data_IF_379076002427
#
_entry.id   IF_379076002427
#
_cell.length_a   1.000
_cell.length_b   1.000
_cell.length_c   1.000
_cell.angle_alpha   90.00
_cell.angle_beta   90.00
_cell.angle_gamma   90.00
#
_symmetry.space_group_name_H-M   'P 1'
#
loop_
_entity.id
_entity.type
_entity.pdbx_description
1 polymer ?
#
# COMPACT_ATOMS: atom_id res chain seq x y z
N UNK A 1 2.09 -6.06 -16.01
CA UNK A 1 3.58 -6.11 -16.53
C UNK A 1 4.74 -6.87 -15.41
N UNK A 2 4.80 -7.87 -16.42
CA UNK A 2 6.35 -8.36 -15.80
C UNK A 2 7.46 -7.46 -15.51
N UNK A 3 8.08 -7.21 -14.29
CA UNK A 3 9.54 -6.30 -14.58
C UNK A 3 10.70 -6.98 -15.31
N UNK A 4 11.38 -6.12 -16.31
CA UNK A 4 12.69 -6.34 -16.98
C UNK A 4 13.23 -7.62 -16.16
N UNK A 5 13.70 -8.76 -16.60
CA UNK A 5 14.70 -9.84 -16.13
C UNK A 5 14.09 -10.58 -14.90
N UNK A 6 12.81 -10.29 -15.03
CA UNK A 6 11.74 -11.53 -14.03
C UNK A 6 11.65 -13.04 -13.73
N UNK A 7 11.76 -13.93 -13.26
CA UNK A 7 12.08 -14.99 -13.99
C UNK A 7 10.59 -15.70 -12.79
N UNK A 8 9.77 -15.17 -13.28
CA UNK A 8 8.17 -15.56 -12.76
C UNK A 8 7.06 -15.29 -14.10
N UNK A 9 6.05 -15.74 -14.44
CA UNK A 9 4.90 -15.26 -15.61
C UNK A 9 4.27 -14.37 -14.56
N UNK A 10 3.62 -14.04 -15.68
CA UNK A 10 1.83 -12.73 -15.02
C UNK A 10 1.15 -13.77 -13.83
N UNK A 11 0.89 -12.46 -12.78
CA UNK A 11 0.29 -12.93 -11.58
C UNK A 11 1.23 -14.52 -10.73
N UNK A 12 2.20 -14.81 -10.99
CA UNK A 12 2.57 -15.83 -10.16
C UNK A 12 4.14 -14.69 -9.76
N UNK A 13 4.39 -13.84 -9.60
CA UNK A 13 5.44 -13.50 -8.87
C UNK A 13 5.71 -13.87 -7.28
N UNK A 14 7.23 -13.93 -6.30
CA UNK A 14 7.05 -14.42 -5.50
C UNK A 14 6.57 -13.49 -4.04
N UNK A 15 6.44 -12.15 -4.55
CA UNK A 15 5.69 -10.99 -4.03
C UNK A 15 4.43 -10.75 -3.88
N UNK A 16 3.81 -11.73 -2.16
CA UNK A 16 2.84 -11.58 -2.03
C UNK A 16 2.27 -10.44 -1.25
N UNK A 17 0.58 -10.32 -0.72
CA UNK A 17 0.52 -8.90 -0.44
C UNK A 17 -1.08 -9.53 0.34
N UNK A 18 -2.16 -9.42 1.22
CA UNK A 18 -2.96 -9.85 1.63
C UNK A 18 -3.89 -9.56 0.70
N UNK A 19 -5.27 -10.63 0.18
CA UNK A 19 -6.16 -10.16 -0.20
C UNK A 19 -7.51 -9.35 0.32
N UNK A 20 -7.08 -8.76 1.31
CA UNK A 20 -8.22 -7.41 1.84
C UNK A 20 -7.67 -6.05 1.33
N UNK A 21 -6.42 -6.06 0.79
CA UNK A 21 -6.14 -5.54 -0.44
C UNK A 21 -7.12 -4.90 -1.25
N UNK A 22 -7.23 -6.51 -2.43
CA UNK A 22 -8.00 -6.44 -3.73
C UNK A 22 -9.58 -6.32 -3.10
N UNK A 23 -9.92 -6.72 -1.97
CA UNK A 23 -11.22 -6.73 -1.40
C UNK A 23 -11.66 -5.24 -1.50
N UNK A 24 -10.18 -4.69 -0.97
CA UNK A 24 -10.43 -2.97 -0.54
C UNK A 24 -11.06 -2.25 -1.91
N UNK A 25 -9.95 -2.99 -3.57
CA UNK A 25 -10.78 -1.94 -4.50
C UNK A 25 -11.80 -2.26 -5.33
N UNK A 26 -12.64 -3.49 -4.52
CA UNK A 26 -13.36 -4.12 -5.05
C UNK A 26 -14.73 -3.41 -4.81
N UNK A 27 -14.84 -3.37 -3.08
CA UNK A 27 -15.73 -2.30 -2.43
C UNK A 27 -15.25 -0.69 -2.48
N UNK A 28 -14.90 -0.36 -2.68
CA UNK A 28 -14.46 1.03 -3.12
C UNK A 28 -15.22 1.39 -4.43
N UNK A 29 -14.98 0.89 -5.61
CA UNK A 29 -15.43 0.35 -6.56
C UNK A 29 -17.00 0.62 -6.50
N UNK A 30 -17.59 -0.70 -6.07
CA UNK A 30 -18.93 -0.82 -5.54
C UNK A 30 -19.91 0.00 -4.87
N UNK A 31 -18.84 1.03 -4.04
CA UNK A 31 -19.49 1.84 -2.91
C UNK A 31 -19.79 3.42 -3.37
N UNK A 32 -18.66 3.74 -4.73
CA UNK A 32 -18.59 5.12 -5.08
C UNK A 32 -18.79 5.06 -6.83
N UNK A 33 -19.14 3.72 -7.48
CA UNK A 33 -19.70 4.41 -8.83
C UNK A 33 -20.93 3.30 -8.81
N UNK A 34 -21.70 3.63 -9.64
CA UNK A 34 -22.83 2.76 -10.40
C UNK A 34 -22.67 1.45 -10.72
N UNK A 35 -21.64 1.71 -11.95
CA UNK A 35 -21.02 1.01 -12.40
C UNK A 35 -20.26 0.01 -11.58
N UNK A 36 -19.65 -0.21 -10.45
CA UNK A 36 -19.33 -1.09 -10.13
C UNK A 36 -18.12 -1.10 -9.99
N UNK A 37 -17.30 -2.31 -9.98
CA UNK A 37 -16.08 -2.80 -9.97
C UNK A 37 -16.01 -2.95 -11.27
N UNK A 38 -17.34 -2.99 -12.35
CA UNK A 38 -17.33 -2.69 -14.13
C UNK A 38 -16.66 -2.02 -14.43
N UNK A 39 -16.90 -0.53 -13.86
CA UNK A 39 -15.81 0.30 -14.20
C UNK A 39 -14.77 0.46 -14.30
N UNK A 40 -14.19 -0.16 -13.37
CA UNK A 40 -12.69 -0.55 -13.59
C UNK A 40 -12.13 -1.71 -14.73
N UNK A 41 -13.34 -2.76 -15.09
CA UNK A 41 -12.62 -3.98 -15.67
C UNK A 41 -12.81 -2.94 -17.10
N UNK A 42 -13.64 -2.06 -17.99
CA UNK A 42 -13.66 -1.47 -18.77
C UNK A 42 -12.76 -0.68 -18.86
N UNK A 43 -11.65 -0.01 -18.23
CA UNK A 43 -10.37 0.28 -18.44
C UNK A 43 -9.08 -0.51 -18.53
N UNK A 44 -9.13 -1.90 -18.19
CA UNK A 44 -8.17 -2.64 -17.95
C UNK A 44 -8.39 -3.43 -19.67
N UNK A 45 -6.57 -3.18 -20.22
CA UNK A 45 -6.62 -4.17 -21.63
C UNK A 45 -6.26 -5.67 -21.33
N UNK A 46 -5.55 -6.07 -20.35
CA UNK A 46 -5.33 -7.14 -20.07
C UNK A 46 -6.51 -8.20 -20.05
N UNK A 47 -7.38 -9.21 -20.26
CA UNK A 47 -7.84 -10.13 -20.14
C UNK A 47 -7.70 -11.02 -18.81
N UNK A 48 -6.29 -11.33 -18.81
CA UNK A 48 -6.09 -11.89 -16.99
C UNK A 48 -6.09 -10.91 -16.29
N UNK A 49 -5.52 -9.52 -16.14
CA UNK A 49 -5.99 -8.79 -15.15
C UNK A 49 -7.47 -8.18 -15.02
N UNK A 50 -8.19 -8.66 -15.92
CA UNK A 50 -9.46 -8.69 -15.10
C UNK A 50 -10.19 -9.70 -14.76
N UNK A 51 -9.67 -11.20 -14.78
CA UNK A 51 -9.64 -12.37 -14.52
C UNK A 51 -9.05 -11.84 -12.96
N UNK A 52 -8.31 -11.72 -12.70
CA UNK A 52 -7.57 -11.82 -11.43
C UNK A 52 -8.10 -10.74 -10.28
N UNK A 53 -8.76 -9.11 -11.01
CA UNK A 53 -9.42 -8.48 -9.95
C UNK A 53 -10.48 -8.76 -9.98
N UNK A 54 -11.56 -9.44 -10.20
CA UNK A 54 -12.95 -9.72 -11.04
C UNK A 54 -13.10 -11.47 -9.67
N UNK A 55 -11.89 -11.76 -9.73
CA UNK A 55 -12.53 -12.92 -8.78
C UNK A 55 -12.37 -12.69 -7.09
N UNK A 56 -13.04 -13.74 -7.26
CA UNK A 56 -13.53 -13.60 -5.21
C UNK A 56 -11.92 -13.65 -4.59
N UNK A 57 -11.64 -12.86 -3.51
CA UNK A 57 -10.48 -12.49 -2.81
C UNK A 57 -10.54 -13.15 -1.02
N UNK A 58 -10.05 -13.86 -0.39
CA UNK A 58 -10.03 -14.38 1.18
C UNK A 58 -9.02 -12.97 1.43
N UNK A 59 -9.75 -12.42 2.78
CA UNK A 59 -8.62 -11.49 3.07
C UNK A 59 -7.65 -11.79 4.00
N UNK A 60 -8.08 -13.01 4.15
CA UNK A 60 -5.84 -13.67 4.62
C UNK A 60 -5.22 -13.82 3.39
N UNK A 61 -6.23 -14.42 2.72
CA UNK A 61 -4.86 -15.29 1.35
C UNK A 61 -4.43 -14.20 0.84
N UNK A 62 -3.16 -14.69 0.57
CA UNK A 62 -1.82 -14.29 -0.56
C UNK A 62 -2.19 -14.29 -1.98
N UNK A 63 -2.04 -12.92 -2.77
CA UNK A 63 -1.90 -13.12 -4.04
C UNK A 63 -0.75 -12.10 -4.56
N UNK A 64 -0.83 -12.18 -5.85
CA UNK A 64 0.78 -11.60 -6.59
C UNK A 64 0.08 -9.57 -6.41
N UNK A 65 1.19 -9.02 -5.75
CA UNK A 65 1.13 -7.65 -5.00
C UNK A 65 2.12 -7.21 -6.39
N UNK A 66 2.58 -7.17 -7.75
CA UNK A 66 3.39 -6.45 -8.78
C UNK A 66 2.33 -6.23 -10.01
N UNK A 67 1.21 -6.51 -9.73
CA UNK A 67 -0.29 -5.68 -10.32
C UNK A 67 -0.45 -4.83 -9.89
N UNK A 68 -0.32 -4.30 -8.67
CA UNK A 68 -1.15 -3.14 -8.26
C UNK A 68 -0.50 -1.67 -8.92
N UNK A 69 0.56 -1.41 -8.87
CA UNK A 69 1.09 -0.44 -9.68
C UNK A 69 0.49 -0.36 -10.66
N UNK A 70 -0.05 -0.75 -11.62
CA UNK A 70 -0.70 -0.94 -12.92
C UNK A 70 -1.87 -0.59 -12.91
N UNK A 71 -2.82 -1.93 -11.66
CA UNK A 71 -4.09 -1.38 -11.38
C UNK A 71 -4.28 0.01 -10.82
N UNK A 72 -3.66 0.35 -10.19
CA UNK A 72 -3.96 1.89 -9.98
C UNK A 72 -4.52 3.00 -10.93
N UNK A 73 -3.43 2.88 -11.47
CA UNK A 73 -3.27 3.58 -13.09
C UNK A 73 -4.81 3.02 -13.75
N UNK A 74 -5.19 1.86 -14.19
CA UNK A 74 -6.46 1.56 -14.53
C UNK A 74 -7.32 2.43 -13.98
N UNK A 75 -6.93 2.23 -12.28
CA UNK A 75 -8.26 2.63 -11.48
C UNK A 75 -8.54 4.63 -11.44
N UNK A 76 -7.35 5.08 -11.36
CA UNK A 76 -7.18 6.61 -11.74
C UNK A 76 -8.31 6.55 -12.88
N UNK A 77 -7.80 5.98 -13.89
CA UNK A 77 -8.19 6.34 -15.56
C UNK A 77 -10.40 6.20 -15.43
N UNK A 78 -10.52 5.24 -14.73
CA UNK A 78 -12.35 5.11 -14.57
C UNK A 78 -12.78 6.14 -14.43
N UNK A 79 -12.12 6.95 -12.81
CA UNK A 79 -12.18 7.62 -11.98
C UNK A 79 -12.27 9.35 -12.49
N UNK A 80 -11.40 8.98 -13.42
CA UNK A 80 -10.98 10.45 -15.10
C UNK A 80 -10.41 11.19 -13.58
N UNK A 81 -9.19 10.52 -13.18
CA UNK A 81 -8.51 11.45 -12.03
C UNK A 81 -7.02 11.27 -12.22
N UNK A 82 -6.05 11.67 -11.41
CA UNK A 82 -4.63 11.60 -11.83
C UNK A 82 -4.12 10.50 -11.40
N UNK A 83 -3.12 9.75 -11.17
CA UNK A 83 -2.87 8.83 -10.26
C UNK A 83 -2.58 9.45 -9.20
N UNK A 84 -1.62 10.72 -8.90
CA UNK A 84 -1.66 11.39 -7.59
C UNK A 84 -2.62 11.30 -6.88
N UNK A 85 -4.11 12.53 -7.40
CA UNK A 85 -5.29 12.56 -6.92
C UNK A 85 -6.15 11.18 -6.29
N UNK A 86 -6.18 10.54 -7.42
CA UNK A 86 -6.40 8.74 -7.27
C UNK A 86 -5.63 8.46 -6.21
N UNK A 87 -4.69 8.32 -5.86
CA UNK A 87 -4.24 7.25 -4.86
C UNK A 87 -4.30 8.36 -3.61
N UNK A 88 -4.07 9.39 -3.09
CA UNK A 88 -4.41 10.30 -2.11
C UNK A 88 -6.08 10.00 -1.89
N UNK A 89 -7.41 10.07 -3.00
CA UNK A 89 -8.43 9.86 -2.68
C UNK A 89 -8.58 8.36 -2.07
N UNK A 90 -8.58 7.70 -2.80
CA UNK A 90 -8.59 5.95 -2.44
C UNK A 90 -7.77 5.74 -1.52
N UNK A 91 -6.74 5.70 -0.83
CA UNK A 91 -5.78 5.53 0.23
C UNK A 91 -6.47 5.83 1.26
N UNK A 92 -6.77 7.48 1.54
CA UNK A 92 -7.37 7.61 2.61
C UNK A 92 -8.80 6.69 2.60
N UNK A 93 -9.68 6.56 2.01
CA UNK A 93 -10.45 5.79 2.28
C UNK A 93 -10.36 4.40 2.58
N UNK A 94 -9.39 3.72 2.35
CA UNK A 94 -8.88 2.51 2.29
C UNK A 94 -8.35 2.82 4.02
N UNK A 95 -7.66 3.69 4.28
CA UNK A 95 -6.86 3.91 5.43
C UNK A 95 -8.30 3.72 7.03
N UNK A 96 -9.19 5.10 6.16
CA UNK A 96 -10.20 5.49 7.28
C UNK A 96 -11.36 3.99 7.54
N UNK A 97 -11.38 2.87 6.43
CA UNK A 97 -11.66 1.81 6.57
C UNK A 97 -11.26 0.57 7.49
N UNK A 98 -10.02 0.64 7.16
CA UNK A 98 -8.87 -0.60 8.02
C UNK A 98 -8.71 -0.35 9.45
N UNK A 99 -8.36 1.48 9.69
CA UNK A 99 -8.41 2.10 10.96
C UNK A 99 -9.80 1.93 11.86
N UNK A 100 -10.96 2.09 10.91
CA UNK A 100 -12.30 1.79 11.96
C UNK A 100 -12.57 0.22 12.00
N UNK A 101 -11.80 -1.17 11.25
CA UNK A 101 -11.99 -2.00 11.32
C UNK A 101 -11.13 -2.72 11.66
N UNK A 102 -10.34 -3.41 10.97
CA UNK A 102 -9.26 -4.35 11.02
C UNK A 102 -7.66 -4.12 12.47
N UNK A 103 -8.06 -2.99 12.13
CA UNK A 103 -6.92 -1.91 12.86
C UNK A 103 -7.18 -1.28 13.85
N UNK A 104 -8.62 -0.97 14.31
CA UNK A 104 -9.47 -0.26 15.10
C UNK A 104 -8.38 0.01 16.49
N UNK A 105 -7.66 -1.57 16.83
CA UNK A 105 -7.15 -1.46 18.12
C UNK A 105 -5.24 -0.72 18.30
N UNK A 106 -5.43 -0.16 16.55
CA UNK A 106 -4.01 0.55 16.64
C UNK A 106 -4.51 2.32 17.19
N UNK A 107 -5.69 2.70 16.94
CA UNK A 107 -6.20 3.90 17.77
C UNK A 107 -7.25 3.85 18.85
N UNK A 108 -7.21 3.03 19.39
CA UNK A 108 -7.83 2.96 20.53
C UNK A 108 -6.63 3.46 21.79
N UNK A 109 -7.09 5.07 21.95
CA UNK A 109 -6.66 5.35 22.91
C UNK A 109 -4.99 6.25 22.79
N UNK A 110 -4.10 5.95 21.74
CA UNK A 110 -3.04 5.86 21.68
C UNK A 110 -2.82 7.53 21.27
N UNK A 111 -1.37 7.63 22.15
CA UNK A 111 -1.06 9.18 22.01
C UNK A 111 -0.06 8.66 19.94
N UNK A 112 -0.36 9.91 19.57
CA UNK A 112 0.38 9.83 17.92
C UNK A 112 1.62 9.45 18.20
N UNK A 113 3.18 9.19 18.99
CA UNK A 113 4.01 8.24 19.30
C UNK A 113 4.02 7.14 19.01
N UNK A 114 2.91 6.48 19.81
CA UNK A 114 2.18 4.85 20.27
C UNK A 114 1.85 4.67 18.65
N UNK A 115 0.97 5.39 17.89
CA UNK A 115 0.88 5.16 17.00
C UNK A 115 1.82 4.56 15.88
N UNK A 116 2.40 5.85 15.85
CA UNK A 116 3.81 5.81 15.05
C UNK A 116 4.52 4.52 14.86
N UNK A 117 4.46 4.49 16.36
CA UNK A 117 5.91 3.21 16.57
C UNK A 117 5.12 1.62 15.99
N UNK A 118 3.88 1.89 15.99
CA UNK A 118 3.03 0.50 15.71
C UNK A 118 2.77 0.28 14.55
N UNK A 119 2.10 1.46 13.72
CA UNK A 119 2.20 1.51 11.98
C UNK A 119 2.76 0.69 11.25
N UNK A 120 4.14 0.52 10.73
CA UNK A 120 5.04 0.26 10.32
C UNK A 120 4.88 -1.24 10.21
N UNK A 121 5.19 -1.81 11.63
CA UNK A 121 5.01 -3.69 12.08
C UNK A 121 3.18 -4.44 11.63
N UNK A 122 2.83 -2.89 11.37
CA UNK A 122 1.06 -3.45 11.31
C UNK A 122 1.09 -3.33 9.55
N UNK A 123 1.67 -2.97 8.75
CA UNK A 123 1.51 -2.24 7.28
C UNK A 123 2.33 -3.31 6.68
N UNK A 124 3.79 -3.88 7.59
CA UNK A 124 4.47 -5.14 7.00
C UNK A 124 3.74 -6.72 6.70
N UNK A 125 2.35 -6.50 7.84
CA UNK A 125 2.52 -7.56 7.79
C UNK A 125 0.86 -8.24 6.81
N UNK A 126 0.93 -6.70 6.08
CA UNK A 126 0.05 -7.10 4.80
C UNK A 126 0.56 -7.75 3.68
N UNK A 127 2.15 -7.96 3.36
CA UNK A 127 2.93 -8.37 2.62
C UNK A 127 4.06 -9.40 3.44
N UNK A 128 3.96 -10.68 2.18
CA UNK A 128 5.06 -11.35 2.80
C UNK A 128 6.98 -11.24 2.29
N UNK A 129 6.91 -10.23 1.71
CA UNK A 129 8.49 -9.88 1.56
C UNK A 129 8.96 -8.60 2.35
N UNK A 130 7.96 -8.29 2.48
CA UNK A 130 9.07 -6.56 3.75
C UNK A 130 9.25 -7.16 4.91
N UNK A 131 10.36 -6.56 5.13
CA UNK A 131 10.71 -6.61 6.76
C UNK A 131 10.71 -5.39 7.07
N UNK A 132 10.31 -4.95 8.49
CA UNK A 132 10.57 -3.42 8.69
C UNK A 132 11.15 -3.83 10.42
N UNK A 133 12.34 -3.11 10.48
CA UNK A 133 13.31 -2.68 11.41
C UNK A 133 12.68 -1.38 11.57
N UNK A 134 11.97 -1.35 13.17
CA UNK A 134 11.05 0.10 14.06
C UNK A 134 12.72 0.72 14.67
N UNK A 135 13.07 1.60 14.33
CA UNK A 135 13.76 2.31 14.61
C UNK A 135 13.45 3.82 15.30
N UNK A 136 14.34 4.31 15.67
CA UNK A 136 13.77 5.55 17.13
C UNK A 136 12.67 6.11 16.78
N UNK A 137 11.76 6.67 18.08
CA UNK A 137 10.83 7.16 17.79
C UNK A 137 11.27 9.11 19.19
N UNK A 138 11.44 10.01 18.79
CA UNK A 138 12.15 10.93 19.55
C UNK A 138 11.37 12.22 18.99
N UNK A 139 10.97 13.15 19.82
CA UNK A 139 10.43 14.54 19.82
C UNK A 139 9.69 14.73 18.51
N UNK A 140 8.59 13.79 18.02
CA UNK A 140 7.86 13.88 17.18
C UNK A 140 8.46 13.15 15.88
N UNK A 141 9.55 12.68 15.64
CA UNK A 141 10.02 11.97 14.49
C UNK A 141 9.99 10.41 14.83
N UNK A 142 9.95 10.00 13.61
CA UNK A 142 9.91 8.24 13.62
C UNK A 142 10.56 8.14 12.15
N UNK A 143 11.60 7.12 12.86
CA UNK A 143 12.92 6.87 11.81
C UNK A 143 12.46 5.31 11.31
N UNK A 144 12.30 4.84 10.20
CA UNK A 144 12.39 3.13 10.13
C UNK A 144 13.18 2.78 8.42
N UNK A 145 13.21 1.49 9.08
CA UNK A 145 14.07 1.15 7.28
C UNK A 145 12.89 -0.20 7.27
N UNK A 146 12.61 -0.31 5.95
CA UNK A 146 11.76 -1.08 5.17
C UNK A 146 13.11 -2.14 4.38
N UNK A 147 12.84 -3.32 4.75
CA UNK A 147 14.04 -4.18 4.05
C UNK A 147 13.00 -5.12 2.50
N UNK A 148 13.48 -5.48 1.93
CA UNK A 148 13.00 -6.65 0.97
C UNK A 148 11.64 -6.04 -0.40
N UNK A 149 11.98 -4.66 -0.13
CA UNK A 149 10.94 -4.69 -1.07
C UNK A 149 11.34 -4.20 -2.68
N UNK A 150 10.29 -4.99 -3.68
CA UNK A 150 10.71 -4.84 -4.60
C UNK A 150 10.37 -3.55 -5.21
N UNK A 151 11.76 -2.99 -6.37
CA UNK A 151 11.76 -2.05 -6.63
C UNK A 151 10.92 -1.32 -7.31
N UNK A 152 10.15 -2.29 -8.38
CA UNK A 152 8.46 -1.67 -8.82
C UNK A 152 7.47 -1.41 -7.94
N UNK A 153 7.63 -1.91 -6.23
CA UNK A 153 6.45 -1.37 -5.44
C UNK A 153 6.86 -0.51 -4.72
N UNK A 154 8.18 0.20 -4.91
CA UNK A 154 8.93 1.27 -3.62
C UNK A 154 8.16 2.22 -3.87
N UNK A 155 7.93 3.07 -5.27
CA UNK A 155 7.13 4.43 -5.39
C UNK A 155 5.79 4.00 -4.77
N UNK A 156 4.93 3.19 -5.04
CA UNK A 156 3.32 2.74 -4.41
C UNK A 156 3.78 2.51 -2.85
N UNK A 157 4.28 1.53 -2.09
CA UNK A 157 4.14 1.38 -0.93
C UNK A 157 4.82 2.91 -0.47
N UNK A 158 5.86 3.71 -0.74
CA UNK A 158 5.79 4.74 0.25
C UNK A 158 5.39 5.74 0.06
N UNK A 159 4.18 6.38 -0.91
CA UNK A 159 3.42 6.81 -1.11
C UNK A 159 1.62 6.13 -0.23
N UNK A 160 1.73 5.05 -0.30
CA UNK A 160 0.70 4.45 0.56
C UNK A 160 1.19 4.51 2.52
N UNK A 161 2.09 4.11 2.64
CA UNK A 161 2.54 4.59 4.14
C UNK A 161 2.54 5.58 4.59
N UNK A 162 2.65 7.05 3.76
CA UNK A 162 2.40 8.38 4.35
C UNK A 162 1.20 8.50 4.24
N UNK A 163 0.47 8.21 3.45
CA UNK A 163 -0.96 8.60 3.27
C UNK A 163 -1.94 8.08 4.73
N UNK A 164 -1.15 6.74 5.24
CA UNK A 164 -1.47 5.42 6.53
C UNK A 164 -1.27 6.63 7.55
N UNK A 165 -0.05 6.41 7.59
CA UNK A 165 0.15 7.31 8.66
C UNK A 165 0.15 9.23 8.82
N UNK A 166 -0.08 9.41 7.87
CA UNK A 166 -1.06 11.11 8.22
C UNK A 166 -2.60 10.69 8.44
N UNK A 167 -3.09 9.69 8.14
CA UNK A 167 -4.87 9.37 8.10
C UNK A 167 -4.28 8.93 9.86
N UNK A 168 -3.91 8.06 10.33
CA UNK A 168 -3.13 7.52 11.35
C UNK A 168 -3.57 8.58 12.46
N UNK A 169 -2.37 9.04 12.24
CA UNK A 169 -1.55 10.48 13.30
C UNK A 169 -2.75 11.05 13.23
N UNK A 170 -3.06 12.06 12.13
CA UNK A 170 -4.20 12.66 12.82
C UNK A 170 -5.41 12.41 13.66
N UNK A 171 -5.96 11.58 13.23
CA UNK A 171 -7.21 10.46 13.99
C UNK A 171 -6.65 10.46 15.78
N UNK A 172 -5.41 10.77 15.57
CA UNK A 172 -4.73 10.31 17.25
C UNK A 172 -4.17 11.97 17.70
N UNK A 173 -4.60 12.82 16.91
CA UNK A 173 -4.79 14.07 17.15
C UNK A 173 -3.37 14.96 16.98
N UNK A 174 -2.74 14.37 15.88
CA UNK A 174 -1.21 15.64 15.29
C UNK A 174 -2.34 16.34 13.92
N UNK A 175 -1.63 17.42 13.76
CA UNK A 175 -1.79 18.67 12.87
C UNK A 175 -1.55 18.26 11.78
N UNK A 176 -0.09 18.26 11.84
CA UNK A 176 0.92 18.21 10.37
C UNK A 176 1.64 16.47 10.60
N UNK A 177 1.55 16.23 9.19
CA UNK A 177 2.68 15.03 9.05
C UNK A 177 2.91 14.85 8.28
N UNK A 178 4.44 14.20 8.04
CA UNK A 178 5.03 15.08 6.63
C UNK A 178 6.44 13.61 6.70
N UNK A 179 6.66 13.37 5.37
CA UNK A 179 7.86 12.48 4.94
C UNK A 179 8.59 12.85 4.08
N UNK A 180 10.29 12.51 4.63
CA UNK A 180 11.44 12.84 4.46
C UNK A 180 11.47 11.92 2.80
N UNK A 181 11.67 12.16 2.07
CA UNK A 181 12.48 11.71 0.86
C UNK A 181 13.67 11.26 1.23
N UNK A 182 13.75 9.96 1.05
CA UNK A 182 15.25 9.26 1.18
C UNK A 182 15.40 8.36 0.21
N UNK A 183 16.98 8.25 -0.79
CA UNK A 183 16.92 7.29 -1.78
C UNK A 183 16.66 5.62 -1.28
N UNK A 184 16.22 4.97 -1.90
CA UNK A 184 15.95 3.61 -1.76
C UNK A 184 17.07 2.63 -2.28
N UNK A 185 18.22 2.31 -2.02
CA UNK A 185 19.04 1.97 -2.64
C UNK A 185 18.80 0.65 -2.61
N UNK A 186 19.40 -0.52 -3.61
CA UNK A 186 19.29 -1.57 -3.76
C UNK A 186 19.96 -2.40 -2.81
N UNK A 187 19.60 -3.38 -2.26
CA UNK A 187 20.05 -4.61 -1.39
C UNK A 187 20.27 -5.52 -1.92
N UNK A 188 19.61 -6.58 -3.01
CA UNK A 188 19.56 -7.42 -3.54
C UNK A 188 18.72 -7.78 -4.45
N UNK A 189 18.63 -9.44 -4.80
CA UNK A 189 17.58 -9.69 -5.71
C UNK A 189 16.43 -10.78 -5.54
N UNK A 190 15.57 -11.02 -5.97
CA UNK A 190 14.60 -12.50 -5.85
C UNK A 190 13.87 -12.48 -7.00
N UNK A 191 14.40 -13.25 -7.57
CA UNK A 191 13.29 -13.96 -9.03
C UNK A 191 13.68 -13.26 -9.79
N UNK A 192 14.96 -12.32 -10.06
CA UNK A 192 15.06 -11.80 -11.02
C UNK A 192 15.04 -10.21 -11.33
N UNK A 193 14.24 -9.61 -9.94
CA UNK A 193 13.47 -8.54 -9.58
C UNK A 193 14.61 -7.81 -8.08
N UNK A 194 14.77 -6.36 -8.29
CA UNK A 194 16.01 -5.95 -7.71
C UNK A 194 15.10 -5.55 -6.42
N UNK A 195 15.75 -5.89 -5.29
CA UNK A 195 14.95 -5.32 -4.02
C UNK A 195 15.71 -4.32 -3.65
N UNK A 196 14.89 -3.38 -2.59
CA UNK A 196 14.96 -2.00 -1.93
C UNK A 196 14.97 -2.08 -0.79
N UNK A 197 15.89 -0.83 -0.29
CA UNK A 197 15.75 -1.01 1.35
C UNK A 197 15.03 0.69 1.35
N UNK A 198 13.82 0.57 1.99
CA UNK A 198 13.16 1.95 1.76
C UNK A 198 13.54 2.71 3.53
N UNK A 199 14.29 3.56 3.29
CA UNK A 199 13.92 4.48 4.49
C UNK A 199 12.91 5.36 4.76
N UNK A 200 12.34 5.39 6.02
CA UNK A 200 10.97 6.13 5.62
C UNK A 200 11.67 7.30 7.08
N UNK A 201 11.68 8.40 6.98
CA UNK A 201 11.74 9.23 8.25
C UNK A 201 10.30 10.04 8.12
N UNK A 202 9.54 10.13 9.55
CA UNK A 202 8.08 10.83 9.34
C UNK A 202 8.57 11.53 10.32
N UNK A 203 7.52 12.82 10.07
CA UNK A 203 7.54 13.94 11.35
C UNK A 203 6.26 14.44 11.60
N UNK A 204 5.88 14.77 12.69
CA UNK A 204 4.42 15.41 13.06
C UNK A 204 4.69 16.35 14.50
N UNK A 205 3.61 17.69 14.34
CA UNK A 205 3.75 18.07 15.12
C UNK A 205 2.10 17.95 15.64
#
# INVERSE_FOLDING_TARGET
>A
MIPRGAQFKFLESPFRVKGVLYQGTQAFFNDNLQAGIGALVAEIASPELRDFITQPFLASGWYDALPVPALVAYEARALRMTVNDYSLYRTRYQARRDLGGVYAWVLRIARPQDVALRLPAVMVRMFDFAKCDVACVQDGTLETIFRGIPAPLEPWLRNGLLIYAQTALKLAGAKTVELEQMNAPVEGERAGVPLVMMHVRLRWS
#
